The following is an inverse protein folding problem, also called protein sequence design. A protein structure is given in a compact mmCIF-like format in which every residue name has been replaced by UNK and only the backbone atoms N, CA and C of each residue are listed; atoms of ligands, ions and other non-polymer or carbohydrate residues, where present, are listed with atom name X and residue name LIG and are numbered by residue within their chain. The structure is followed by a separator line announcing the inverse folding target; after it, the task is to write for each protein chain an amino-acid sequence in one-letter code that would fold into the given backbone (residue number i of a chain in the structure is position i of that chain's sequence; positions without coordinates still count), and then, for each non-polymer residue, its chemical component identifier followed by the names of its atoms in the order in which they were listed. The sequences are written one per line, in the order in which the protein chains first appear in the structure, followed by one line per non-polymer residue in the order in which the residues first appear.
data_IF_704671596435
#
_entry.id   IF_704671596435
#
_cell.length_a   1.000
_cell.length_b   1.000
_cell.length_c   1.000
_cell.angle_alpha   90.00
_cell.angle_beta   90.00
_cell.angle_gamma   90.00
#
_symmetry.space_group_name_H-M   'P 1'
#
loop_
_entity.id
_entity.type
_entity.pdbx_description
1 polymer ?
#
# COMPACT_ATOMS: atom_id res chain seq x y z
N UNK A 1 -56.27 -71.53 84.35
CA UNK A 1 -55.31 -71.21 84.64
C UNK A 1 -54.80 -69.89 83.69
N UNK A 2 -55.93 -69.39 83.49
CA UNK A 2 -56.29 -68.18 82.59
C UNK A 2 -55.81 -67.02 82.77
N UNK A 3 -56.82 -66.33 83.73
CA UNK A 3 -56.52 -64.66 84.06
C UNK A 3 -54.48 -64.26 84.11
N UNK A 4 -54.10 -65.32 84.65
CA UNK A 4 -52.59 -64.94 84.79
C UNK A 4 -51.90 -65.39 83.34
N UNK A 5 -52.07 -65.92 82.57
CA UNK A 5 -51.63 -65.78 81.19
C UNK A 5 -51.45 -64.34 80.10
N UNK A 6 -52.97 -64.03 80.48
CA UNK A 6 -53.22 -62.68 79.75
C UNK A 6 -52.34 -61.49 80.22
N UNK A 7 -52.83 -61.44 81.98
CA UNK A 7 -52.03 -60.00 82.29
C UNK A 7 -50.66 -60.15 82.10
N UNK A 8 -49.65 -61.03 82.16
CA UNK A 8 -48.36 -61.23 81.93
C UNK A 8 -47.82 -60.90 80.65
N UNK A 9 -48.53 -60.67 79.49
CA UNK A 9 -48.29 -59.79 78.21
C UNK A 9 -48.44 -58.94 77.77
N UNK A 10 -50.16 -58.38 78.51
CA UNK A 10 -50.35 -56.85 78.29
C UNK A 10 -49.29 -56.34 78.68
N UNK A 11 -48.74 -56.37 79.73
CA UNK A 11 -47.03 -56.05 80.36
C UNK A 11 -45.88 -55.88 79.22
N UNK A 12 -46.19 -57.49 78.34
CA UNK A 12 -44.94 -57.40 77.48
C UNK A 12 -44.70 -56.60 76.13
N UNK A 13 -46.44 -55.97 75.60
CA UNK A 13 -46.89 -55.12 74.61
C UNK A 13 -46.29 -54.08 75.08
N UNK A 14 -46.96 -53.66 76.42
CA UNK A 14 -46.40 -52.47 77.01
C UNK A 14 -44.75 -52.07 76.76
N UNK A 15 -43.97 -53.34 76.94
CA UNK A 15 -42.33 -52.80 77.00
C UNK A 15 -42.12 -52.23 75.59
N UNK A 16 -42.09 -53.66 75.02
CA UNK A 16 -42.22 -53.59 73.54
C UNK A 16 -42.38 -52.40 72.27
N UNK A 17 -43.88 -51.91 72.85
CA UNK A 17 -44.29 -50.18 72.85
C UNK A 17 -43.55 -49.59 72.78
N UNK A 18 -42.91 -49.04 74.37
CA UNK A 18 -42.06 -48.10 75.08
C UNK A 18 -40.80 -48.18 74.15
N UNK A 19 -40.14 -49.48 73.76
CA UNK A 19 -38.42 -49.92 73.33
C UNK A 19 -39.15 -49.04 71.47
N UNK A 20 -39.57 -49.28 70.62
CA UNK A 20 -40.22 -49.18 70.05
C UNK A 20 -40.64 -47.26 69.52
N UNK A 21 -40.89 -46.67 70.63
CA UNK A 21 -41.23 -45.03 70.82
C UNK A 21 -40.03 -44.52 70.83
N UNK A 22 -39.02 -45.46 71.89
CA UNK A 22 -37.52 -44.72 72.42
C UNK A 22 -37.19 -44.89 70.89
N UNK A 23 -36.71 -45.86 69.94
CA UNK A 23 -36.03 -45.93 69.07
C UNK A 23 -36.30 -44.93 67.79
N UNK A 24 -38.05 -45.29 67.73
CA UNK A 24 -38.34 -44.44 66.81
C UNK A 24 -37.99 -42.30 66.94
N UNK A 25 -37.78 -41.97 68.27
CA UNK A 25 -37.75 -41.03 68.93
C UNK A 25 -36.08 -41.02 68.60
N UNK A 26 -35.37 -41.67 69.30
CA UNK A 26 -33.70 -41.46 69.06
C UNK A 26 -33.58 -41.28 67.31
N UNK A 27 -34.11 -42.19 65.87
CA UNK A 27 -33.97 -41.89 65.23
C UNK A 27 -34.33 -40.71 64.54
N UNK A 28 -35.49 -40.27 64.97
CA UNK A 28 -36.19 -38.90 64.57
C UNK A 28 -34.99 -37.79 65.02
N UNK A 29 -34.82 -38.02 66.30
CA UNK A 29 -33.55 -37.02 66.85
C UNK A 29 -32.51 -36.93 66.14
N UNK A 30 -31.69 -38.01 65.74
CA UNK A 30 -30.65 -38.35 64.66
C UNK A 30 -30.83 -37.66 62.92
N UNK A 31 -32.16 -37.63 62.36
CA UNK A 31 -32.38 -36.91 61.07
C UNK A 31 -32.50 -36.02 61.19
N UNK A 32 -33.02 -35.52 62.48
CA UNK A 32 -33.00 -34.08 62.63
C UNK A 32 -31.82 -33.25 62.93
N UNK A 33 -30.66 -34.24 63.67
CA UNK A 33 -29.18 -33.67 63.52
C UNK A 33 -28.79 -33.98 62.14
N UNK A 34 -28.75 -34.43 61.42
CA UNK A 34 -28.53 -34.96 60.28
C UNK A 34 -28.69 -33.74 59.45
N UNK A 35 -30.35 -33.59 58.89
CA UNK A 35 -30.67 -32.58 58.35
C UNK A 35 -30.01 -31.19 58.66
N UNK A 36 -30.47 -30.73 59.95
CA UNK A 36 -29.27 -29.39 60.60
C UNK A 36 -27.98 -28.87 60.10
N UNK A 37 -27.32 -30.15 59.98
CA UNK A 37 -25.77 -30.80 59.81
C UNK A 37 -25.71 -30.34 58.31
N UNK A 38 -26.73 -30.77 57.39
CA UNK A 38 -26.74 -30.33 55.96
C UNK A 38 -27.36 -29.06 55.56
N UNK A 39 -28.16 -28.67 55.93
CA UNK A 39 -28.36 -26.97 55.63
C UNK A 39 -27.05 -25.70 56.51
N UNK A 40 -26.49 -26.28 57.94
CA UNK A 40 -25.33 -25.62 58.05
C UNK A 40 -24.44 -25.52 57.34
N UNK A 41 -24.08 -26.88 56.79
CA UNK A 41 -23.24 -27.26 55.66
C UNK A 41 -23.64 -26.35 54.04
N UNK A 42 -24.62 -26.09 53.91
CA UNK A 42 -25.14 -26.09 52.39
C UNK A 42 -24.81 -23.96 53.00
N UNK A 43 -25.48 -23.88 53.86
CA UNK A 43 -25.38 -22.34 54.51
C UNK A 43 -24.07 -22.12 53.95
N UNK A 44 -23.14 -22.66 54.77
CA UNK A 44 -21.32 -22.17 54.93
C UNK A 44 -20.93 -22.59 53.36
N UNK A 45 -21.54 -22.94 52.28
CA UNK A 45 -20.60 -22.97 50.67
C UNK A 45 -21.32 -21.88 50.24
N UNK A 46 -22.70 -21.55 50.84
CA UNK A 46 -23.63 -20.39 49.93
C UNK A 46 -22.46 -19.21 50.28
N UNK A 47 -22.83 -19.07 51.56
CA UNK A 47 -21.66 -17.97 52.16
C UNK A 47 -20.10 -17.73 51.31
N UNK A 48 -19.61 -18.93 51.43
CA UNK A 48 -18.24 -19.00 50.98
C UNK A 48 -18.14 -18.62 49.47
N UNK A 49 -19.28 -19.03 48.34
CA UNK A 49 -19.64 -19.04 47.52
C UNK A 49 -20.31 -17.62 46.92
N UNK A 50 -20.57 -16.82 48.00
CA UNK A 50 -21.03 -15.61 47.53
C UNK A 50 -19.55 -14.49 47.60
N UNK A 51 -18.96 -14.68 49.23
CA UNK A 51 -17.92 -14.24 49.12
C UNK A 51 -16.72 -14.29 48.18
N UNK A 52 -16.16 -15.08 47.87
CA UNK A 52 -15.28 -15.71 46.91
C UNK A 52 -15.75 -14.68 45.34
N UNK A 53 -17.38 -15.06 45.18
CA UNK A 53 -17.59 -14.39 44.16
C UNK A 53 -17.39 -12.72 43.98
N UNK A 54 -18.08 -11.74 45.04
CA UNK A 54 -17.50 -10.83 45.55
C UNK A 54 -15.84 -10.65 45.36
N UNK A 55 -14.94 -11.20 45.61
CA UNK A 55 -13.62 -11.09 45.65
C UNK A 55 -12.97 -11.19 43.99
N UNK A 56 -14.02 -11.91 43.00
CA UNK A 56 -13.65 -11.87 42.08
C UNK A 56 -14.11 -10.90 40.98
N UNK A 57 -15.29 -10.41 41.40
CA UNK A 57 -15.73 -9.29 41.19
C UNK A 57 -15.18 -7.82 41.22
N UNK A 58 -14.56 -8.16 42.48
CA UNK A 58 -13.35 -6.68 43.00
C UNK A 58 -12.24 -6.67 41.81
N UNK A 59 -11.43 -7.83 41.81
CA UNK A 59 -10.46 -8.01 41.23
C UNK A 59 -10.83 -7.62 39.82
N UNK A 60 -12.05 -8.14 39.24
CA UNK A 60 -12.13 -7.41 37.73
C UNK A 60 -12.40 -6.03 37.46
N UNK A 61 -13.08 -5.86 38.49
CA UNK A 61 -12.81 -4.44 38.47
C UNK A 61 -11.91 -3.48 38.47
N UNK A 62 -10.69 -4.07 39.48
CA UNK A 62 -9.14 -3.49 39.41
C UNK A 62 -8.52 -3.77 37.70
N UNK A 63 -8.41 -5.17 37.42
CA UNK A 63 -8.10 -5.33 36.19
C UNK A 63 -8.75 -4.10 35.29
N UNK A 64 -10.27 -4.20 34.80
CA UNK A 64 -11.01 -3.16 34.16
C UNK A 64 -10.40 -1.66 33.90
N UNK A 65 -10.49 -1.05 35.56
CA UNK A 65 -9.89 0.18 35.87
C UNK A 65 -8.32 0.14 35.73
N UNK A 66 -7.75 -0.62 35.34
CA UNK A 66 -6.22 -0.41 35.42
C UNK A 66 -6.18 -0.79 33.87
N UNK A 67 -6.74 -1.69 32.59
CA UNK A 67 -6.65 -1.49 31.23
C UNK A 67 -7.06 -0.32 30.80
N UNK A 68 -8.31 0.56 31.52
CA UNK A 68 -8.81 1.69 31.34
C UNK A 68 -8.29 2.73 30.99
N UNK A 69 -7.34 2.77 32.45
CA UNK A 69 -5.91 3.96 32.68
C UNK A 69 -5.07 3.44 31.56
N UNK A 70 -4.16 2.28 31.37
CA UNK A 70 -3.26 2.27 30.37
C UNK A 70 -3.70 2.70 29.10
N UNK A 71 -4.83 2.11 28.45
CA UNK A 71 -5.68 2.65 27.53
C UNK A 71 -5.84 4.30 27.12
N UNK A 72 -6.38 5.22 28.45
CA UNK A 72 -6.04 6.36 28.50
C UNK A 72 -5.07 7.30 28.07
N UNK A 73 -4.29 6.86 28.97
CA UNK A 73 -2.76 7.31 28.81
C UNK A 73 -1.92 6.94 27.51
N UNK A 74 -2.30 6.16 27.05
CA UNK A 74 -1.43 5.29 25.60
C UNK A 74 -2.63 6.27 24.57
N UNK A 75 -3.47 6.82 25.10
CA UNK A 75 -4.11 7.70 23.74
C UNK A 75 -3.81 9.09 24.30
N UNK A 76 -3.39 9.25 25.35
CA UNK A 76 -2.92 10.74 25.73
C UNK A 76 -1.21 11.12 25.20
N UNK A 77 -0.53 10.16 25.38
CA UNK A 77 0.90 10.01 24.87
C UNK A 77 0.90 9.97 23.23
N UNK A 78 -0.14 9.76 22.39
CA UNK A 78 -0.05 10.23 20.95
C UNK A 78 -0.87 11.21 20.86
N UNK A 79 -1.52 11.66 21.28
CA UNK A 79 -2.50 13.03 21.60
C UNK A 79 -1.01 13.93 21.54
N UNK A 80 -0.43 13.90 22.69
CA UNK A 80 0.99 15.17 23.25
C UNK A 80 1.87 14.90 22.07
N UNK A 81 2.08 13.76 21.50
CA UNK A 81 3.12 13.67 20.18
C UNK A 81 2.73 13.83 18.76
N UNK A 82 1.22 13.86 18.59
CA UNK A 82 0.92 14.77 17.44
C UNK A 82 0.38 16.87 17.72
N UNK A 83 0.54 16.60 18.86
CA UNK A 83 0.87 18.00 19.52
C UNK A 83 2.12 18.75 19.23
N UNK A 84 2.93 18.08 19.43
CA UNK A 84 4.68 18.87 19.58
C UNK A 84 4.80 18.59 18.07
N UNK A 85 4.43 17.61 17.52
CA UNK A 85 4.56 17.53 15.94
C UNK A 85 3.90 18.89 15.27
N UNK A 86 2.53 19.12 15.50
CA UNK A 86 2.13 19.80 14.87
C UNK A 86 2.64 21.57 15.47
N UNK A 87 3.27 21.89 16.68
CA UNK A 87 3.85 22.78 17.62
C UNK A 87 5.38 22.90 16.65
N UNK A 88 5.93 22.11 16.10
CA UNK A 88 7.33 21.93 15.54
C UNK A 88 7.05 22.68 14.42
N UNK A 89 6.14 21.98 13.23
CA UNK A 89 5.38 22.59 12.51
C UNK A 89 5.33 23.92 12.08
N UNK A 90 4.32 24.61 12.99
CA UNK A 90 3.92 25.74 13.62
C UNK A 90 5.49 26.49 13.30
N UNK A 91 6.35 26.22 14.42
CA UNK A 91 7.98 26.75 14.62
C UNK A 91 8.33 26.65 13.25
N UNK A 92 8.68 26.01 12.55
CA UNK A 92 9.47 25.62 11.26
C UNK A 92 8.58 26.92 10.40
N UNK A 93 7.64 26.65 10.46
CA UNK A 93 6.99 27.79 9.34
C UNK A 93 6.79 29.05 9.36
N UNK A 94 7.06 29.36 11.00
CA UNK A 94 7.18 30.73 11.38
C UNK A 94 8.56 31.13 11.17
N UNK A 95 9.58 30.30 11.56
CA UNK A 95 11.08 30.63 11.21
C UNK A 95 11.08 30.94 9.59
N UNK A 96 10.69 30.01 8.74
CA UNK A 96 10.84 30.37 7.29
C UNK A 96 9.96 31.68 6.77
N UNK A 97 8.89 32.31 7.11
CA UNK A 97 8.05 33.35 7.47
C UNK A 97 9.09 34.50 7.94
N UNK A 98 10.27 33.97 8.74
CA UNK A 98 11.07 35.59 9.43
C UNK A 98 12.07 36.04 8.33
N UNK A 99 12.11 34.80 8.17
CA UNK A 99 13.68 34.71 7.12
C UNK A 99 12.96 35.23 5.64
N UNK A 100 11.78 34.91 5.31
CA UNK A 100 11.18 35.31 3.98
C UNK A 100 11.10 35.95 4.51
N UNK A 101 10.24 37.38 5.53
CA UNK A 101 10.84 38.71 5.96
C UNK A 101 12.07 39.21 5.88
N UNK A 102 12.78 38.63 6.46
CA UNK A 102 14.18 39.04 6.30
C UNK A 102 14.63 39.44 5.31
N UNK A 103 14.53 38.33 4.11
CA UNK A 103 15.34 38.80 2.56
C UNK A 103 14.35 39.37 1.70
N UNK A 104 12.95 39.78 2.58
CA UNK A 104 12.11 41.29 1.65
C UNK A 104 12.16 42.21 1.94
N UNK A 105 13.07 42.39 3.38
CA UNK A 105 13.39 43.75 4.32
C UNK A 105 14.94 43.79 3.39
N UNK A 106 15.39 43.20 2.60
CA UNK A 106 17.09 43.03 2.22
C UNK A 106 17.43 43.93 0.65
N UNK A 107 15.78 43.11 -0.17
CA UNK A 107 15.79 43.64 -1.66
C UNK A 107 15.39 44.88 -2.00
N UNK A 108 16.21 46.06 -2.01
CA UNK A 108 15.20 47.19 -2.65
C UNK A 108 14.29 47.24 -3.47
N UNK A 109 13.06 48.26 -3.40
CA UNK A 109 11.99 48.07 -4.00
C UNK A 109 11.83 47.46 -5.13
N UNK A 110 12.64 48.04 -6.10
CA UNK A 110 12.77 47.66 -7.40
C UNK A 110 12.28 46.11 -7.76
N UNK A 111 13.72 45.50 -7.02
CA UNK A 111 13.43 43.88 -6.69
C UNK A 111 12.28 43.54 -6.62
N UNK A 112 11.46 43.76 -5.31
CA UNK A 112 10.41 43.49 -5.36
C UNK A 112 8.83 43.60 -6.42
N UNK A 113 9.14 45.02 -6.77
CA UNK A 113 8.21 45.29 -8.02
C UNK A 113 8.36 44.58 -9.55
N UNK A 114 9.77 44.02 -9.49
CA UNK A 114 10.11 43.20 -10.72
C UNK A 114 9.42 41.62 -10.39
N UNK A 115 9.41 41.39 -9.05
CA UNK A 115 8.95 39.54 -8.94
C UNK A 115 7.46 39.20 -8.88
N UNK A 116 6.72 40.48 -8.21
CA UNK A 116 5.74 40.67 -7.48
C UNK A 116 5.12 41.08 -9.75
N UNK A 117 5.37 41.54 -10.92
CA UNK A 117 5.19 41.90 -12.04
C UNK A 117 5.31 40.53 -12.38
N UNK A 118 6.30 39.37 -12.82
CA UNK A 118 6.92 38.19 -12.77
C UNK A 118 5.91 36.94 -12.60
N UNK A 119 5.17 37.35 -11.08
CA UNK A 119 4.31 36.37 -10.87
C UNK A 119 3.06 36.65 -11.19
N UNK A 120 2.51 37.94 -11.17
CA UNK A 120 1.14 38.29 -11.90
C UNK A 120 1.30 38.13 -13.45
N UNK A 121 2.15 38.12 -14.15
CA UNK A 121 2.27 37.31 -15.73
C UNK A 121 2.08 35.83 -15.33
N UNK A 122 2.71 34.94 -15.18
CA UNK A 122 2.55 34.10 -14.43
C UNK A 122 1.64 33.24 -14.39
N UNK A 123 0.48 33.94 -13.71
CA UNK A 123 -0.39 33.59 -12.99
C UNK A 123 -1.98 33.91 -14.31
N UNK A 124 -1.15 34.76 -15.19
CA UNK A 124 -2.06 35.04 -16.35
C UNK A 124 -1.82 33.77 -17.54
N UNK A 125 -0.36 33.57 -17.50
CA UNK A 125 -0.19 32.29 -18.38
C UNK A 125 -0.37 31.29 -17.67
N UNK A 126 -0.60 30.93 -16.57
CA UNK A 126 -1.43 29.45 -16.15
C UNK A 126 -3.11 29.38 -16.18
N UNK A 127 -3.26 30.92 -16.34
CA UNK A 127 -5.29 30.63 -16.54
C UNK A 127 -5.05 30.66 -17.96
N UNK A 128 -4.37 31.51 -18.79
CA UNK A 128 -4.31 31.16 -20.67
C UNK A 128 -3.70 29.36 -21.18
N UNK A 129 -3.71 28.58 -19.90
CA UNK A 129 -3.18 27.16 -20.46
C UNK A 129 -1.50 27.31 -20.79
N UNK A 130 -0.81 28.20 -21.15
CA UNK A 130 0.59 28.63 -21.85
C UNK A 130 1.17 27.90 -21.33
N UNK A 131 1.47 26.23 -21.09
CA UNK A 131 2.19 25.28 -21.04
C UNK A 131 4.07 25.74 -20.63
N UNK A 132 4.36 26.11 -22.10
CA UNK A 132 5.71 26.34 -22.58
C UNK A 132 6.17 27.66 -21.86
N UNK A 133 5.42 28.83 -22.03
CA UNK A 133 5.80 30.31 -21.50
C UNK A 133 5.71 30.29 -19.90
N UNK A 134 5.00 29.39 -19.43
CA UNK A 134 4.80 29.22 -17.95
C UNK A 134 6.12 28.52 -17.75
N UNK A 135 6.55 27.74 -18.16
CA UNK A 135 7.85 27.05 -17.90
C UNK A 135 9.11 27.79 -17.98
N UNK A 136 9.02 28.74 -19.29
CA UNK A 136 10.25 29.52 -19.09
C UNK A 136 10.33 30.62 -18.61
N UNK A 137 9.01 31.07 -18.14
CA UNK A 137 9.30 32.45 -17.15
C UNK A 137 9.58 31.86 -15.30
N UNK A 138 8.98 30.68 -15.19
CA UNK A 138 9.31 29.62 -13.53
C UNK A 138 11.00 29.65 -13.82
N UNK A 139 11.71 29.24 -14.92
CA UNK A 139 13.18 29.59 -15.14
C UNK A 139 13.93 30.64 -14.37
N UNK A 140 13.31 31.38 -14.77
CA UNK A 140 13.57 32.52 -14.87
C UNK A 140 13.53 33.15 -13.44
N UNK A 141 12.77 32.93 -12.93
CA UNK A 141 12.15 33.51 -11.06
C UNK A 141 13.25 32.78 -10.29
N UNK A 142 13.84 33.74 -9.74
CA UNK A 142 14.68 33.43 -8.53
C UNK A 142 13.82 32.49 -7.53
N UNK A 143 14.16 31.07 -7.40
CA UNK A 143 13.92 30.52 -6.16
C UNK A 143 13.42 30.77 -4.96
N UNK A 144 14.98 31.48 -4.31
CA UNK A 144 14.92 31.96 -3.03
C UNK A 144 14.39 33.18 -3.11
N UNK A 145 13.62 33.60 -3.93
CA UNK A 145 12.58 34.79 -3.56
C UNK A 145 11.02 35.17 -3.93
N UNK A 146 10.77 33.43 -3.89
CA UNK A 146 9.43 33.05 -3.72
C UNK A 146 9.06 32.95 -2.30
N UNK A 147 7.79 32.91 -1.89
CA UNK A 147 7.14 32.71 -0.53
C UNK A 147 7.57 31.22 -0.39
N UNK A 148 7.61 30.33 0.57
CA UNK A 148 7.35 28.85 0.44
C UNK A 148 5.89 28.11 -0.55
N UNK A 149 5.09 28.84 0.30
CA UNK A 149 3.66 28.25 -0.47
C UNK A 149 3.88 28.67 -1.69
N UNK A 150 4.11 29.65 -2.40
CA UNK A 150 4.06 29.97 -3.57
C UNK A 150 4.55 29.09 -4.48
N UNK A 151 5.95 28.63 -4.45
CA UNK A 151 6.82 27.68 -4.78
C UNK A 151 6.10 26.47 -4.61
N UNK A 152 5.31 26.22 -3.53
CA UNK A 152 4.73 24.68 -3.98
C UNK A 152 3.67 24.67 -4.75
N UNK A 153 2.74 25.76 -4.94
CA UNK A 153 1.76 25.97 -5.42
C UNK A 153 2.29 25.21 -6.97
N UNK A 154 3.04 27.06 -7.28
CA UNK A 154 3.93 26.69 -8.22
C UNK A 154 4.72 25.58 -9.14
N UNK A 155 5.40 24.73 -8.45
CA UNK A 155 5.96 23.41 -8.33
C UNK A 155 4.82 22.37 -8.90
N UNK A 156 3.98 22.00 -8.14
CA UNK A 156 2.43 21.39 -8.38
C UNK A 156 2.02 21.86 -10.08
N UNK A 157 2.37 23.50 -10.10
CA UNK A 157 1.66 23.79 -11.78
C UNK A 157 2.83 23.21 -12.79
N UNK A 158 3.64 24.11 -12.44
CA UNK A 158 4.66 23.30 -13.22
C UNK A 158 5.07 21.73 -13.68
N UNK A 159 4.81 21.19 -12.27
CA UNK A 159 4.45 19.65 -12.93
C UNK A 159 3.37 18.99 -13.62
N UNK A 160 2.26 19.69 -14.03
CA UNK A 160 1.14 18.90 -14.31
C UNK A 160 1.64 19.65 -15.71
N UNK A 161 1.98 21.11 -15.96
CA UNK A 161 2.42 21.63 -17.65
C UNK A 161 3.52 20.52 -18.16
N UNK A 162 4.35 19.97 -17.21
CA UNK A 162 5.67 18.93 -17.85
C UNK A 162 4.62 18.04 -18.16
N UNK A 163 3.55 17.52 -17.39
CA UNK A 163 3.39 16.35 -17.63
C UNK A 163 2.27 15.97 -18.98
N UNK A 164 1.94 17.14 -19.13
CA UNK A 164 1.05 17.49 -20.45
C UNK A 164 1.70 18.31 -22.03
N UNK A 165 2.98 18.77 -21.16
CA UNK A 165 3.53 19.15 -22.59
C UNK A 165 4.25 17.94 -23.03
N UNK A 166 4.80 16.68 -22.06
CA UNK A 166 5.25 15.69 -22.39
C UNK A 166 3.94 14.53 -22.91
N UNK A 167 2.77 14.51 -22.92
CA UNK A 167 1.95 14.13 -23.30
C UNK A 167 1.69 14.12 -24.81
N UNK A 168 1.67 15.40 -25.05
CA UNK A 168 1.41 16.07 -26.56
C UNK A 168 2.77 15.73 -27.41
N UNK A 169 4.07 15.72 -26.77
CA UNK A 169 5.09 15.55 -27.69
C UNK A 169 5.03 13.95 -27.95
N UNK A 170 4.51 13.21 -26.81
CA UNK A 170 4.28 11.78 -27.00
C UNK A 170 3.66 10.99 -28.02
N UNK A 171 2.26 11.82 -27.98
CA UNK A 171 1.06 11.73 -29.55
C UNK A 171 1.55 12.17 -30.44
N UNK A 172 2.43 13.25 -30.58
CA UNK A 172 3.08 13.73 -31.82
C UNK A 172 3.89 13.00 -32.48
N UNK A 173 4.58 12.40 -31.28
CA UNK A 173 5.75 11.00 -31.63
C UNK A 173 4.90 10.02 -32.76
N UNK A 174 4.00 9.66 -31.94
CA UNK A 174 3.44 8.21 -32.73
C UNK A 174 2.90 8.64 -33.72
N UNK A 175 1.91 10.34 -34.15
CA UNK A 175 1.66 10.48 -35.60
C UNK A 175 2.75 11.00 -36.32
N UNK A 176 3.67 11.01 -35.75
CA UNK A 176 5.02 11.01 -36.87
C UNK A 176 5.70 9.44 -37.12
N UNK A 177 5.40 8.70 -36.09
CA UNK A 177 5.64 6.91 -36.72
C UNK A 177 4.26 6.62 -37.73
N UNK A 178 3.36 7.11 -37.76
CA UNK A 178 2.28 6.14 -38.72
C UNK A 178 2.72 6.98 -39.93
N UNK A 179 3.59 8.57 -39.68
CA UNK A 179 3.73 9.25 -41.15
C UNK A 179 4.87 9.13 -41.75
N UNK A 180 5.54 7.41 -40.93
CA UNK A 180 7.00 7.40 -41.20
C UNK A 180 8.16 7.64 -40.95
N UNK A 181 7.85 9.45 -40.65
CA UNK A 181 8.91 10.21 -40.19
C UNK A 181 9.76 9.95 -39.00
N UNK A 182 10.53 8.59 -39.11
CA UNK A 182 11.08 8.14 -38.00
C UNK A 182 12.13 8.83 -36.88
N UNK A 183 13.01 9.78 -37.65
CA UNK A 183 14.29 10.73 -37.49
C UNK A 183 13.15 11.73 -36.42
N UNK A 184 12.16 12.59 -36.77
CA UNK A 184 11.50 13.47 -36.36
C UNK A 184 10.95 12.77 -35.01
N UNK A 185 10.34 11.15 -35.61
CA UNK A 185 9.28 10.73 -34.30
C UNK A 185 10.56 10.43 -32.66
N UNK A 186 11.36 10.35 -32.95
CA UNK A 186 12.78 10.01 -32.15
C UNK A 186 12.80 11.08 -31.43
N UNK A 187 13.15 12.45 -31.92
CA UNK A 187 13.09 13.86 -31.41
C UNK A 187 12.20 14.41 -30.14
N UNK A 188 10.86 13.90 -31.07
CA UNK A 188 9.66 13.76 -30.16
C UNK A 188 9.29 13.02 -29.13
N UNK A 189 9.68 11.70 -29.16
CA UNK A 189 9.95 10.70 -27.77
C UNK A 189 10.59 11.49 -26.84
N UNK A 190 11.84 11.70 -27.57
CA UNK A 190 13.43 12.48 -26.43
C UNK A 190 12.57 13.95 -25.46
N UNK A 191 11.97 14.85 -26.67
CA UNK A 191 11.65 15.70 -25.87
C UNK A 191 10.23 15.67 -24.93
N UNK A 192 9.69 13.82 -24.84
CA UNK A 192 8.72 13.87 -24.19
C UNK A 192 8.93 13.63 -22.89
N UNK A 193 10.32 12.64 -23.28
CA UNK A 193 11.00 12.09 -22.25
C UNK A 193 11.82 13.13 -21.13
N UNK A 194 12.15 14.67 -22.11
CA UNK A 194 13.05 15.40 -21.28
C UNK A 194 12.11 16.36 -20.37
N UNK A 195 10.75 16.56 -20.92
CA UNK A 195 9.44 17.41 -20.37
C UNK A 195 9.21 16.21 -18.83
N UNK A 196 8.80 15.16 -18.87
CA UNK A 196 8.76 14.33 -17.90
C UNK A 196 9.28 12.84 -18.03
N UNK A 197 10.18 12.26 -17.48
CA UNK A 197 10.72 10.81 -17.70
C UNK A 197 10.06 10.15 -16.62
N UNK A 198 9.47 10.25 -15.60
CA UNK A 198 8.60 9.27 -14.86
C UNK A 198 6.85 9.13 -14.72
N UNK A 199 6.43 9.72 -16.10
CA UNK A 199 5.15 9.73 -16.63
C UNK A 199 4.63 8.32 -16.97
N UNK A 200 3.26 8.25 -16.75
CA UNK A 200 2.47 6.69 -16.88
C UNK A 200 2.81 6.25 -18.14
N UNK A 201 3.13 7.69 -19.43
CA UNK A 201 3.64 6.96 -20.93
C UNK A 201 5.08 6.84 -21.37
N UNK A 202 5.42 7.18 -20.12
CA UNK A 202 7.76 7.42 -20.31
C UNK A 202 7.89 6.01 -20.57
N UNK A 203 7.19 4.80 -20.26
CA UNK A 203 8.15 3.73 -20.68
C UNK A 203 7.50 3.42 -21.96
N UNK A 204 6.24 3.70 -22.01
CA UNK A 204 6.09 3.43 -24.07
C UNK A 204 6.63 4.29 -24.52
N UNK A 205 6.46 5.43 -24.42
CA UNK A 205 7.23 6.43 -24.99
C UNK A 205 8.84 6.12 -25.80
N UNK A 206 9.26 5.34 -24.66
CA UNK A 206 11.15 4.62 -25.03
C UNK A 206 10.62 3.60 -25.39
N UNK A 207 9.84 2.93 -25.73
CA UNK A 207 9.70 1.88 -26.64
C UNK A 207 9.21 1.79 -27.78
N UNK A 208 8.30 2.81 -28.18
CA UNK A 208 7.96 3.52 -29.31
C UNK A 208 9.62 4.10 -29.55
N UNK A 209 9.99 4.94 -29.33
CA UNK A 209 11.27 5.39 -29.18
C UNK A 209 12.60 4.40 -29.90
N UNK A 210 12.61 3.49 -29.35
CA UNK A 210 12.98 1.90 -29.85
C UNK A 210 12.73 1.91 -30.93
N UNK A 211 11.42 1.66 -31.55
CA UNK A 211 11.03 0.72 -32.48
C UNK A 211 11.15 1.76 -33.43
N UNK A 212 11.16 3.41 -33.13
CA UNK A 212 11.18 4.38 -34.60
C UNK A 212 12.59 4.23 -34.84
N UNK A 213 13.83 4.06 -33.51
CA UNK A 213 14.97 4.09 -33.59
C UNK A 213 15.13 2.78 -34.78
N UNK A 214 14.97 1.76 -34.66
CA UNK A 214 14.82 0.42 -35.53
C UNK A 214 14.25 0.78 -36.79
N UNK A 215 13.95 1.66 -36.77
CA UNK A 215 12.76 1.59 -38.25
C UNK A 215 13.82 2.24 -39.39
N UNK A 216 14.88 3.67 -38.19
CA UNK A 216 15.36 4.59 -38.89
C UNK A 216 17.05 3.86 -39.40
N UNK A 217 17.03 2.71 -39.20
CA UNK A 217 18.11 1.76 -39.60
C UNK A 217 19.51 1.48 -38.54
N UNK A 218 19.12 2.02 -36.71
CA UNK A 218 19.49 2.16 -35.95
C UNK A 218 19.23 0.93 -34.91
N UNK A 219 19.48 -0.35 -35.54
CA UNK A 219 18.65 -1.29 -34.22
C UNK A 219 19.77 -1.40 -33.05
N UNK A 220 20.58 -1.01 -33.03
CA UNK A 220 22.10 -1.62 -31.57
C UNK A 220 21.73 -0.33 -30.82
N UNK A 221 20.85 1.05 -31.29
CA UNK A 221 20.68 2.16 -30.36
C UNK A 221 19.37 1.55 -29.51
N UNK A 222 18.51 1.13 -30.10
CA UNK A 222 17.06 0.02 -30.38
C UNK A 222 17.56 -0.63 -28.78
N UNK A 223 17.92 -1.50 -29.11
CA UNK A 223 18.26 -2.89 -28.18
C UNK A 223 19.11 -2.15 -26.71
N UNK A 224 19.65 -1.13 -27.01
CA UNK A 224 20.19 -0.67 -25.81
C UNK A 224 18.98 -0.17 -25.22
N UNK A 225 18.01 0.91 -25.36
CA UNK A 225 17.15 1.48 -24.92
C UNK A 225 16.43 0.07 -24.64
N UNK A 226 15.56 -0.81 -25.50
CA UNK A 226 14.41 -1.47 -24.94
C UNK A 226 15.09 -2.42 -23.46
N UNK A 227 16.55 -3.00 -23.65
CA UNK A 227 17.12 -3.49 -22.84
C UNK A 227 17.07 -3.23 -21.12
N UNK A 228 17.14 -2.03 -20.92
CA UNK A 228 17.19 -0.77 -20.11
C UNK A 228 15.57 -0.55 -19.59
N UNK A 229 14.45 -0.82 -20.69
CA UNK A 229 13.19 -0.41 -20.17
C UNK A 229 12.64 -1.87 -19.97
N UNK A 230 13.15 -3.10 -20.61
CA UNK A 230 12.87 -3.96 -19.78
C UNK A 230 13.48 -4.69 -18.51
N UNK A 231 14.35 -4.08 -18.20
CA UNK A 231 15.39 -4.10 -16.72
C UNK A 231 14.23 -3.49 -15.44
N UNK A 232 13.71 -2.35 -16.04
CA UNK A 232 13.00 -1.26 -15.36
C UNK A 232 11.69 -2.08 -14.71
N UNK A 233 11.24 -2.98 -15.10
CA UNK A 233 10.14 -3.74 -14.89
C UNK A 233 9.13 -2.91 -15.55
N UNK A 234 8.43 -3.85 -16.33
CA UNK A 234 7.52 -2.90 -16.93
C UNK A 234 6.23 -4.51 -16.70
N UNK A 235 4.54 -3.58 -16.80
CA UNK A 235 3.31 -3.28 -17.40
C UNK A 235 3.25 -5.25 -17.93
N UNK A 236 2.71 -5.90 -17.75
CA UNK A 236 2.83 -6.99 -18.73
C UNK A 236 2.26 -6.91 -20.16
N UNK A 237 1.48 -5.79 -20.10
CA UNK A 237 0.73 -5.58 -21.26
C UNK A 237 1.61 -4.15 -22.53
N UNK A 238 3.20 -3.92 -21.69
CA UNK A 238 4.12 -3.26 -22.45
C UNK A 238 5.10 -4.03 -22.92
N UNK A 239 5.28 -5.12 -21.53
CA UNK A 239 6.81 -6.23 -21.61
C UNK A 239 5.96 -7.41 -22.80
N UNK A 240 5.17 -6.89 -23.34
CA UNK A 240 5.43 -8.17 -24.60
C UNK A 240 5.84 -7.26 -25.89
N UNK A 241 4.90 -6.15 -26.03
CA UNK A 241 5.23 -4.81 -26.71
C UNK A 241 7.00 -4.80 -27.33
N UNK A 242 7.84 -4.26 -26.08
CA UNK A 242 8.95 -4.15 -25.73
C UNK A 242 9.86 -5.82 -26.31
N UNK A 243 9.33 -6.69 -25.57
CA UNK A 243 9.97 -7.77 -26.24
C UNK A 243 9.93 -8.30 -27.76
N UNK A 244 8.81 -7.88 -28.02
CA UNK A 244 8.67 -7.57 -29.57
C UNK A 244 9.43 -6.85 -30.33
N UNK A 245 9.43 -5.90 -30.07
CA UNK A 245 10.85 -4.98 -30.57
C UNK A 245 12.11 -5.00 -30.39
N UNK A 246 12.29 -5.38 -29.52
CA UNK A 246 13.71 -6.10 -29.25
C UNK A 246 14.08 -7.32 -29.50
N UNK A 247 13.19 -8.29 -29.95
CA UNK A 247 13.31 -9.38 -30.70
C UNK A 247 14.10 -9.04 -32.37
N UNK A 248 13.04 -8.14 -33.01
CA UNK A 248 12.98 -7.24 -34.30
C UNK A 248 14.16 -6.86 -34.33
N UNK A 249 14.94 -5.75 -33.23
CA UNK A 249 15.89 -5.07 -33.24
C UNK A 249 16.88 -6.06 -33.10
N UNK A 250 17.18 -7.28 -32.72
CA UNK A 250 18.00 -8.35 -32.78
C UNK A 250 18.41 -8.70 -34.45
N UNK A 251 17.23 -8.66 -35.04
CA UNK A 251 16.84 -9.39 -35.71
C UNK A 251 18.01 -8.76 -37.27
N UNK A 252 17.61 -7.49 -37.23
CA UNK A 252 18.05 -6.20 -38.49
C UNK A 252 19.68 -6.07 -37.96
N UNK A 253 19.92 -6.01 -36.32
CA UNK A 253 20.94 -6.07 -35.83
C UNK A 253 22.21 -7.35 -36.34
N UNK A 254 21.44 -8.01 -37.20
CA UNK A 254 22.01 -9.29 -37.66
C UNK A 254 22.16 -10.70 -36.76
N UNK A 255 21.58 -10.20 -35.28
CA UNK A 255 21.68 -10.57 -33.89
C UNK A 255 20.95 -11.88 -33.61
N UNK A 256 20.75 -13.59 -34.48
CA UNK A 256 19.83 -13.74 -34.65
C UNK A 256 19.84 -14.94 -33.93
N UNK A 257 21.09 -15.32 -32.76
CA UNK A 257 20.94 -16.09 -31.55
C UNK A 257 20.00 -15.84 -30.34
N UNK A 258 20.35 -14.08 -30.33
CA UNK A 258 19.58 -13.28 -29.53
C UNK A 258 18.05 -12.98 -29.62
N UNK A 259 17.84 -12.61 -31.06
CA UNK A 259 16.03 -12.55 -31.16
C UNK A 259 16.11 -13.58 -31.22
N UNK A 260 16.26 -15.02 -31.50
CA UNK A 260 15.43 -16.23 -31.44
C UNK A 260 15.65 -16.68 -29.66
N UNK A 261 15.78 -16.12 -29.11
CA UNK A 261 16.09 -16.32 -27.28
C UNK A 261 15.04 -15.05 -26.63
N UNK A 262 14.94 -14.44 -26.79
CA UNK A 262 14.16 -13.03 -26.73
C UNK A 262 12.47 -13.46 -27.36
N UNK A 263 12.27 -14.34 -28.53
CA UNK A 263 11.12 -14.58 -29.34
C UNK A 263 10.65 -15.69 -28.40
N UNK A 264 11.66 -16.72 -27.84
CA UNK A 264 11.39 -17.79 -27.22
C UNK A 264 10.76 -17.44 -25.44
N UNK A 265 11.21 -16.56 -25.36
CA UNK A 265 11.49 -15.52 -23.95
C UNK A 265 9.37 -15.40 -23.48
N UNK A 266 9.26 -14.63 -24.79
CA UNK A 266 7.97 -13.92 -25.13
C UNK A 266 6.92 -14.83 -25.31
N UNK A 267 6.95 -15.82 -25.87
CA UNK A 267 5.96 -17.20 -26.07
C UNK A 267 6.15 -18.01 -24.41
N UNK A 268 7.12 -17.82 -24.06
CA UNK A 268 7.11 -18.17 -22.37
C UNK A 268 6.50 -17.31 -21.22
N UNK A 269 6.67 -16.76 -21.44
CA UNK A 269 6.39 -15.46 -20.37
C UNK A 269 4.89 -14.43 -20.72
N UNK A 270 4.67 -14.63 -22.04
CA UNK A 270 3.41 -13.81 -22.38
C UNK A 270 2.27 -14.77 -23.80
N UNK A 271 2.17 -16.17 -23.11
CA UNK A 271 1.48 -16.53 -24.05
C UNK A 271 0.18 -16.20 -24.60
N UNK A 272 -0.78 -14.96 -23.95
CA UNK A 272 -1.68 -14.42 -24.40
C UNK A 272 -1.40 -13.09 -24.85
N UNK A 273 -0.07 -12.99 -25.41
CA UNK A 273 0.28 -11.79 -26.11
C UNK A 273 -0.18 -11.62 -28.04
N UNK A 274 -0.87 -10.42 -28.28
CA UNK A 274 -0.98 -10.22 -29.87
C UNK A 274 -0.13 -11.04 -30.33
N UNK A 275 1.80 -10.70 -30.52
CA UNK A 275 2.87 -11.42 -30.98
C UNK A 275 2.80 -12.29 -31.14
N UNK A 276 2.23 -13.71 -30.22
CA UNK A 276 2.78 -15.13 -29.86
C UNK A 276 2.97 -15.67 -31.03
N UNK A 277 1.63 -15.60 -32.38
CA UNK A 277 1.68 -16.27 -33.16
C UNK A 277 2.68 -15.79 -34.21
N UNK A 278 2.94 -14.43 -34.45
CA UNK A 278 4.41 -14.13 -35.37
C UNK A 278 5.57 -14.46 -35.04
N UNK A 279 5.58 -14.18 -33.83
CA UNK A 279 7.03 -14.92 -32.44
C UNK A 279 7.29 -16.33 -32.87
N UNK A 280 6.19 -17.25 -33.17
CA UNK A 280 6.50 -18.49 -33.10
C UNK A 280 6.72 -18.79 -34.53
N UNK A 281 6.05 -17.89 -35.40
CA UNK A 281 6.64 -18.09 -37.09
C UNK A 281 7.95 -17.61 -37.16
N UNK A 282 8.28 -16.54 -36.50
CA UNK A 282 9.88 -15.79 -37.04
C UNK A 282 10.95 -16.41 -36.13
N UNK A 283 10.81 -17.19 -35.13
CA UNK A 283 11.50 -18.27 -34.52
C UNK A 283 11.61 -19.58 -35.15
N UNK A 284 11.10 -19.62 -35.77
CA UNK A 284 11.24 -21.11 -36.78
C UNK A 284 11.65 -20.71 -37.79
N UNK A 285 11.50 -19.54 -38.25
CA UNK A 285 12.10 -19.07 -39.73
C UNK A 285 13.73 -19.26 -39.58
N UNK A 286 13.55 -18.11 -38.24
CA UNK A 286 15.57 -18.53 -37.65
C UNK A 286 16.20 -19.29 -37.03
N UNK A 287 15.39 -20.11 -37.08
CA UNK A 287 15.77 -22.14 -36.69
C UNK A 287 16.04 -22.80 -37.78
N UNK A 288 15.26 -22.22 -39.03
CA UNK A 288 15.64 -23.13 -40.18
C UNK A 288 16.63 -22.65 -40.83
N UNK A 289 16.58 -21.41 -41.07
CA UNK A 289 18.08 -20.36 -41.76
C UNK A 289 19.02 -21.33 -41.13
N UNK A 290 19.38 -21.08 -39.95
CA UNK A 290 20.65 -21.64 -39.07
C UNK A 290 21.07 -23.16 -40.00
N UNK A 291 19.97 -24.02 -39.85
CA UNK A 291 20.19 -25.80 -40.05
C UNK A 291 20.75 -25.35 -41.69
N UNK A 292 20.19 -24.55 -42.43
CA UNK A 292 20.56 -24.14 -44.04
C UNK A 292 21.95 -23.71 -43.97
N UNK A 293 21.93 -23.11 -43.44
CA UNK A 293 23.65 -22.37 -43.23
C UNK A 293 25.01 -23.10 -42.59
N UNK A 294 24.19 -24.14 -41.83
CA UNK A 294 25.57 -24.62 -41.00
C UNK A 294 25.64 -26.04 -41.97
N UNK A 295 25.27 -26.54 -43.35
CA UNK A 295 25.48 -27.50 -43.70
C UNK A 295 26.32 -27.21 -45.18
N UNK A 296 26.68 -25.90 -45.44
CA UNK A 296 27.29 -25.77 -46.46
C UNK A 296 28.62 -25.40 -46.87
N UNK A 297 29.42 -25.06 -45.80
CA UNK A 297 30.95 -25.16 -45.61
C UNK A 297 31.59 -26.26 -44.67
N UNK A 298 31.83 -27.11 -46.03
CA UNK A 298 32.89 -28.39 -45.68
C UNK A 298 33.96 -28.18 -47.01
#
# INVERSE_FOLDING_TARGET
MDGANELRKIEKEIVETRALIIKSNNLTNSLSADVRNIARRQSWYERSLSFNSFIAYLVFAAVAMFASWMAYDARKASLEAELTKAQEQVKALETELNDAKKVKGKGGAQAQTKNEKELSELHVLISEGKALEVLELYEKIPQGSLALFEKKLLDDVVRRFRGDLSMVHYTKGLDLVTAKKFPEAVEEFRQSLRYKDDAGHAKAAKIHMANALRLQGKPQEAIAVLQRVIEEHLDPELADDAMWYLALAHQEAHQRDEARSVLRALMRQYPQSQFFRDARIRAAELQLRLYQGGGGDK
#
